data_IF_557181673022
#
_entry.id   IF_557181673022
#
_cell.length_a   1.000
_cell.length_b   1.000
_cell.length_c   1.000
_cell.angle_alpha   90.00
_cell.angle_beta   90.00
_cell.angle_gamma   90.00
#
_symmetry.space_group_name_H-M   'P 1'
#
loop_
_entity.id
_entity.type
_entity.pdbx_description
1 polymer ?
#
# COMPACT_ATOMS: atom_id res chain seq x y z
N UNK A 1 -15.32 -9.55 9.22
CA UNK A 1 -15.53 -7.95 8.32
C UNK A 1 -17.45 -7.83 7.48
N UNK A 2 -17.72 -6.71 7.76
CA UNK A 2 -18.79 -6.21 7.11
C UNK A 2 -18.90 -5.95 5.20
N UNK A 3 -19.88 -5.97 5.05
CA UNK A 3 -20.08 -5.84 3.31
C UNK A 3 -19.28 -4.45 3.31
N UNK A 4 -19.76 -3.32 3.98
CA UNK A 4 -19.39 -1.66 3.72
C UNK A 4 -17.70 -1.94 3.77
N UNK A 5 -17.30 -2.47 5.03
CA UNK A 5 -15.85 -2.39 5.27
C UNK A 5 -15.51 -3.22 3.65
N UNK A 6 -16.09 -4.10 3.23
CA UNK A 6 -15.54 -4.77 2.31
C UNK A 6 -15.34 -4.38 1.04
N UNK A 7 -16.56 -3.69 0.30
CA UNK A 7 -16.55 -2.60 -0.34
C UNK A 7 -15.90 -1.16 -0.30
N UNK A 8 -15.55 -0.69 0.87
CA UNK A 8 -14.74 0.68 0.96
C UNK A 8 -12.75 0.33 0.23
N UNK A 9 -12.81 -0.90 0.87
CA UNK A 9 -11.28 -1.57 0.40
C UNK A 9 -11.27 -2.24 -0.91
N UNK A 10 -12.11 -2.64 -1.49
CA UNK A 10 -12.09 -3.10 -2.94
C UNK A 10 -12.38 -1.81 -3.80
N UNK A 11 -13.01 -0.36 -3.46
CA UNK A 11 -13.30 0.66 -4.19
C UNK A 11 -12.01 1.55 -3.93
N UNK A 12 -11.03 1.33 -2.91
CA UNK A 12 -9.61 2.09 -2.57
C UNK A 12 -8.52 1.50 -3.72
N UNK A 13 -8.50 0.36 -3.96
CA UNK A 13 -7.75 -1.22 -4.74
C UNK A 13 -8.43 -0.62 -6.23
N UNK A 14 -9.81 -0.78 -6.28
CA UNK A 14 -10.54 -0.61 -7.62
C UNK A 14 -10.07 0.56 -8.31
N UNK A 15 -9.94 1.76 -7.38
CA UNK A 15 -10.11 3.03 -8.12
C UNK A 15 -8.58 3.80 -8.21
N UNK A 16 -7.55 3.23 -8.08
CA UNK A 16 -6.31 3.58 -8.16
C UNK A 16 -5.14 2.54 -8.20
N UNK A 17 -4.33 2.90 -9.20
CA UNK A 17 -3.09 2.09 -9.74
C UNK A 17 -2.43 1.52 -8.72
N UNK A 18 -2.15 2.66 -8.02
CA UNK A 18 -1.19 2.19 -6.62
C UNK A 18 -1.81 2.58 -5.52
N UNK A 19 -2.09 1.75 -4.38
CA UNK A 19 -2.61 1.52 -2.90
C UNK A 19 -1.94 1.34 -2.14
N UNK A 20 -1.62 2.17 -0.97
CA UNK A 20 -0.79 1.88 0.57
C UNK A 20 -2.04 2.21 1.50
N UNK A 21 -2.06 0.54 2.59
CA UNK A 21 -3.02 1.18 3.61
C UNK A 21 -1.43 1.03 4.58
N UNK A 22 -1.74 2.02 5.20
CA UNK A 22 -0.94 2.46 6.17
C UNK A 22 -1.25 3.34 7.52
N UNK A 23 -0.75 3.18 8.46
CA UNK A 23 -1.09 4.08 10.17
C UNK A 23 -0.18 5.42 9.82
N UNK A 24 -1.50 6.61 9.69
CA UNK A 24 -0.98 7.68 9.45
C UNK A 24 -1.34 8.25 7.66
N UNK A 25 -0.63 9.35 7.73
CA UNK A 25 -0.22 9.85 6.12
C UNK A 25 1.02 9.78 5.80
N UNK A 26 0.84 10.13 4.28
CA UNK A 26 2.30 9.93 3.61
C UNK A 26 2.93 11.13 4.45
N UNK A 27 2.62 12.12 5.01
CA UNK A 27 3.62 13.48 5.32
C UNK A 27 3.63 13.31 7.14
N UNK A 28 2.56 12.41 7.55
CA UNK A 28 2.95 11.86 8.79
C UNK A 28 2.23 10.74 9.13
N UNK A 29 3.54 9.88 9.04
CA UNK A 29 3.42 8.17 9.26
C UNK A 29 3.61 8.17 10.75
N UNK A 30 2.58 7.30 11.10
CA UNK A 30 2.39 6.73 12.48
C UNK A 30 3.33 5.69 13.24
N UNK A 31 3.78 5.33 12.12
CA UNK A 31 4.41 3.93 11.98
C UNK A 31 5.63 4.11 11.85
N UNK A 32 7.01 3.37 12.25
CA UNK A 32 8.18 3.15 11.17
C UNK A 32 7.92 2.44 9.85
N UNK A 33 7.45 1.26 9.65
CA UNK A 33 7.25 0.56 8.90
C UNK A 33 6.58 1.33 7.25
N UNK A 34 5.68 1.80 7.86
CA UNK A 34 5.15 2.53 7.20
C UNK A 34 5.70 3.88 6.68
N UNK A 35 6.31 4.36 7.04
CA UNK A 35 7.11 5.89 6.66
C UNK A 35 8.84 5.05 5.92
N UNK A 36 8.82 3.58 5.78
CA UNK A 36 9.53 3.18 4.90
C UNK A 36 9.34 2.84 3.56
N UNK A 37 7.82 2.51 3.90
CA UNK A 37 7.36 2.18 2.05
C UNK A 37 7.31 3.76 1.88
N UNK A 38 6.70 4.56 2.27
CA UNK A 38 5.89 5.76 1.74
C UNK A 38 7.58 6.61 1.30
N UNK A 39 8.48 6.46 2.02
CA UNK A 39 9.94 7.15 1.53
C UNK A 39 9.98 5.97 0.13
N UNK A 40 10.34 5.10 -0.23
CA UNK A 40 10.52 4.91 -0.57
C UNK A 40 10.04 4.78 -2.18
N UNK A 41 8.38 5.07 -2.01
CA UNK A 41 7.67 5.18 -3.12
C UNK A 41 7.90 6.97 -3.50
N UNK A 42 8.31 7.69 -3.05
CA UNK A 42 8.44 8.87 -3.25
C UNK A 42 10.02 8.90 -3.95
N UNK A 43 10.53 8.34 -3.42
CA UNK A 43 12.07 8.11 -4.20
C UNK A 43 11.95 8.00 -5.49
N UNK A 44 10.52 6.45 -5.59
CA UNK A 44 10.60 6.08 -6.97
C UNK A 44 9.65 7.13 -7.89
N UNK A 45 9.51 8.24 -7.15
CA UNK A 45 8.15 9.64 -7.55
C UNK A 45 7.03 8.89 -8.16
N UNK A 46 6.30 7.77 -7.25
CA UNK A 46 5.03 7.44 -7.87
C UNK A 46 4.23 7.89 -7.18
N UNK A 47 2.92 8.04 -7.82
CA UNK A 47 1.70 8.66 -7.56
C UNK A 47 1.08 7.47 -7.26
N UNK A 48 0.59 7.52 -5.43
CA UNK A 48 -0.14 6.95 -5.13
C UNK A 48 -1.26 6.97 -4.27
N UNK A 49 -2.26 6.31 -3.72
CA UNK A 49 -3.21 6.62 -2.85
C UNK A 49 -2.68 6.09 -1.76
N UNK A 50 -3.25 6.65 -0.74
CA UNK A 50 -2.75 6.25 0.99
C UNK A 50 -4.00 6.21 1.65
N UNK A 51 -4.35 5.35 2.24
CA UNK A 51 -5.50 4.90 2.66
C UNK A 51 -4.94 4.76 4.47
N UNK A 52 -5.33 5.80 5.56
CA UNK A 52 -4.97 6.16 7.13
C UNK A 52 -5.85 4.90 7.55
N UNK A 53 -5.50 3.52 8.19
CA UNK A 53 -6.28 2.67 8.87
C UNK A 53 -6.74 3.04 10.60
N UNK A 54 -5.59 3.92 10.76
CA UNK A 54 -5.86 4.75 12.11
C UNK A 54 -7.40 5.14 12.05
N UNK A 55 -8.05 5.66 11.18
CA UNK A 55 -9.20 6.79 11.04
C UNK A 55 -10.53 5.75 11.50
N UNK A 56 -10.14 4.34 11.48
CA UNK A 56 -11.57 3.59 10.93
C UNK A 56 -10.99 2.23 11.56
N UNK A 57 -11.26 2.07 12.56
CA UNK A 57 -10.73 0.41 13.09
C UNK A 57 -11.50 -0.67 12.17
N UNK A 58 -12.57 -0.75 12.04
CA UNK A 58 -13.22 -1.44 11.16
C UNK A 58 -12.23 -1.90 10.06
N UNK A 59 -11.55 -0.75 9.47
CA UNK A 59 -10.67 -0.45 7.90
C UNK A 59 -9.53 -1.11 8.48
N UNK A 60 -9.06 -1.04 9.87
CA UNK A 60 -7.81 -1.90 10.16
C UNK A 60 -7.73 -3.09 10.20
N UNK A 61 -9.02 -3.40 11.13
CA UNK A 61 -9.02 -4.70 11.12
C UNK A 61 -9.08 -5.69 9.53
N UNK A 62 -10.23 -5.00 9.06
CA UNK A 62 -10.29 -5.36 7.79
C UNK A 62 -9.78 -5.69 6.76
N UNK A 63 -8.64 -4.60 6.52
CA UNK A 63 -7.63 -4.90 5.34
C UNK A 63 -7.02 -6.33 5.62
N UNK A 64 -6.38 -6.59 6.78
CA UNK A 64 -5.84 -7.71 7.23
C UNK A 64 -6.53 -9.23 6.91
N UNK A 65 -8.37 -9.11 7.29
CA UNK A 65 -8.94 -9.98 6.80
C UNK A 65 -9.25 -10.13 5.09
N UNK A 66 -9.18 -9.17 4.37
CA UNK A 66 -9.04 -9.08 3.16
C UNK A 66 -8.07 -9.65 2.48
N UNK A 67 -6.99 -8.79 2.83
CA UNK A 67 -5.54 -9.59 2.28
C UNK A 67 -4.96 -11.11 2.74
N UNK A 68 -5.39 -11.48 3.76
CA UNK A 68 -5.46 -13.27 4.60
C UNK A 68 -3.78 -12.31 5.29
N UNK A 69 -3.64 -11.08 5.41
CA UNK A 69 -1.95 -11.12 5.85
C UNK A 69 -2.11 -10.01 6.92
N UNK A 70 -1.30 -10.24 8.15
CA UNK A 70 -1.66 -9.91 9.26
C UNK A 70 -1.12 -8.41 9.94
N UNK A 71 -0.24 -7.53 9.30
CA UNK A 71 0.53 -6.23 9.61
C UNK A 71 0.11 -5.40 8.09
N UNK A 72 0.55 -4.23 8.65
CA UNK A 72 0.38 -2.99 7.68
C UNK A 72 1.72 -2.07 8.19
N UNK A 73 2.32 -2.06 7.05
CA UNK A 73 1.51 -1.31 5.65
C UNK A 73 1.06 -2.65 5.22
N UNK A 74 0.22 -2.26 3.82
CA UNK A 74 0.09 -3.07 2.67
C UNK A 74 -0.02 -2.57 1.15
N UNK A 75 0.89 -3.19 0.58
CA UNK A 75 0.81 -2.21 -0.88
C UNK A 75 0.10 -3.10 -1.92
N UNK A 76 -1.07 -2.72 -2.38
CA UNK A 76 -1.69 -2.96 -3.79
C UNK A 76 -0.88 -2.32 -5.27
N UNK A 77 -0.70 -2.97 -5.79
CA UNK A 77 -0.17 -2.48 -7.31
C UNK A 77 -1.40 -2.40 -8.02
N UNK A 78 -1.98 -1.93 -9.31
CA UNK A 78 -3.08 -2.67 -10.79
C UNK A 78 -4.05 -4.01 -9.64
N UNK A 79 -4.44 -3.62 -8.71
CA UNK A 79 -5.60 -4.55 -8.24
C UNK A 79 -4.53 -5.97 -7.37
N UNK A 80 -3.43 -6.09 -7.54
CA UNK A 80 -2.69 -7.27 -7.09
C UNK A 80 -2.01 -6.90 -5.83
N UNK A 81 -2.30 -7.38 -4.67
CA UNK A 81 -1.40 -7.47 -3.36
C UNK A 81 0.22 -7.92 -3.60
N UNK A 82 0.68 -7.04 -2.95
CA UNK A 82 2.06 -6.87 -3.19
C UNK A 82 3.08 -7.44 -2.02
N UNK A 83 2.22 -7.04 -0.89
CA UNK A 83 3.15 -7.22 0.60
C UNK A 83 3.40 -6.43 1.55
N UNK A 84 3.82 -6.89 2.52
CA UNK A 84 4.04 -5.85 3.72
C UNK A 84 5.62 -5.15 3.56
N UNK A 85 5.97 -3.95 4.59
CA UNK A 85 7.48 -3.72 4.73
C UNK A 85 8.25 -4.44 4.35
N UNK A 86 8.70 -5.25 4.70
CA UNK A 86 9.93 -6.47 4.62
C UNK A 86 10.02 -6.59 3.13
N UNK A 87 8.58 -7.32 2.22
CA UNK A 87 9.05 -7.66 1.03
C UNK A 87 8.91 -6.27 0.07
N UNK A 88 8.19 -5.56 0.27
CA UNK A 88 8.38 -4.08 -0.23
C UNK A 88 10.10 -3.78 -0.34
N UNK A 89 10.48 -3.75 0.72
CA UNK A 89 12.27 -3.47 1.31
C UNK A 89 13.21 -3.89 0.42
N UNK A 90 12.85 -5.69 0.31
CA UNK A 90 13.66 -6.22 -0.11
C UNK A 90 13.21 -5.64 -2.23
N UNK A 91 12.47 -5.89 -2.51
CA UNK A 91 11.63 -5.43 -3.89
C UNK A 91 12.32 -4.46 -4.20
N UNK A 92 12.61 -3.29 -3.42
CA UNK A 92 12.91 -1.89 -3.74
C UNK A 92 14.45 -1.94 -3.99
N UNK A 93 15.48 -2.58 -3.04
CA UNK A 93 16.49 -2.69 -2.89
C UNK A 93 17.43 -3.68 -4.19
N UNK A 94 16.21 -4.93 -4.54
CA UNK A 94 16.55 -5.49 -5.95
C UNK A 94 16.53 -5.30 -7.10
N UNK A 95 15.65 -3.62 -7.25
CA UNK A 95 15.13 -3.17 -8.57
C UNK A 95 13.83 -4.08 -8.79
N UNK A 96 13.52 -5.23 -7.99
CA UNK A 96 11.52 -5.55 -8.96
C UNK A 96 10.81 -5.00 -8.27
N UNK A 97 11.04 -3.87 -7.93
CA UNK A 97 9.71 -2.92 -7.26
C UNK A 97 9.76 -1.78 -8.66
N UNK A 98 10.61 -1.55 -9.11
CA UNK A 98 10.46 -0.24 -10.26
C UNK A 98 10.11 -1.47 -11.54
N UNK A 99 11.05 -2.33 -11.30
CA UNK A 99 10.66 -3.12 -12.50
C UNK A 99 9.02 -3.57 -12.22
N UNK A 100 8.50 -3.56 -11.81
CA UNK A 100 7.01 -4.40 -11.53
C UNK A 100 6.31 -2.83 -11.66
N UNK A 101 6.54 -2.03 -11.45
CA UNK A 101 5.64 -0.53 -11.69
C UNK A 101 5.67 -0.26 -13.10
N UNK A 102 6.81 -0.71 -13.73
CA UNK A 102 7.00 -0.16 -14.99
C UNK A 102 6.35 -1.74 -16.27
N UNK A 103 6.60 -2.74 -15.46
CA UNK A 103 5.97 -3.71 -16.53
C UNK A 103 4.54 -3.63 -16.30
N UNK A 104 3.78 -2.86 -15.31
CA UNK A 104 2.07 -2.69 -15.15
C UNK A 104 1.96 -1.58 -15.76
N UNK A 105 2.54 -0.49 -16.34
CA UNK A 105 2.11 0.43 -16.78
C UNK A 105 1.95 1.37 -15.65
N UNK A 106 2.95 1.51 -14.74
CA UNK A 106 2.73 2.62 -13.67
C UNK A 106 3.65 3.64 -14.01
N UNK A 107 3.38 5.13 -13.87
CA UNK A 107 4.33 5.59 -14.21
C UNK A 107 5.06 6.40 -13.65
N UNK A 108 6.47 5.86 -13.15
CA UNK A 108 7.42 6.80 -12.35
C UNK A 108 8.65 7.17 -12.72
N UNK A 109 9.26 8.09 -12.29
CA UNK A 109 10.29 8.97 -12.83
C UNK A 109 11.63 8.52 -12.39
N UNK A 110 11.60 7.88 -11.58
CA UNK A 110 13.34 7.22 -11.49
C UNK A 110 13.14 5.64 -11.40
#
# INVERSE_FOLDING_TARGET
MDDDTKNLIQNHIDGNDVCLFMKGTPDAPQCGFSMAVTNMLKILEVNFQSVNVLEDQNLREGIKIFSDWPTIPQLYIKKEFVGGCDIIKEMYESGELKKMLEDKGVNIKK
#
